data_IF_411328850408
#
_entry.id   IF_411328850408
#
_cell.length_a   1.000
_cell.length_b   1.000
_cell.length_c   1.000
_cell.angle_alpha   90.00
_cell.angle_beta   90.00
_cell.angle_gamma   90.00
#
_symmetry.space_group_name_H-M   'P 1'
#
loop_
_entity.id
_entity.type
_entity.pdbx_description
1 polymer ?
#
# COMPACT_ATOMS: atom_id res chain seq x y z
N UNK A 1 13.72 -13.72 -5.98
CA UNK A 1 13.06 -14.60 -5.71
C UNK A 1 11.41 -14.50 -4.61
N UNK A 2 10.15 -14.68 -5.58
CA UNK A 2 8.88 -14.47 -5.19
C UNK A 2 8.26 -15.16 -3.88
N UNK A 3 8.52 -14.40 -2.97
CA UNK A 3 8.11 -15.31 -1.41
C UNK A 3 6.11 -15.09 -1.72
N UNK A 4 5.94 -16.75 -1.90
CA UNK A 4 4.49 -16.65 -1.87
C UNK A 4 3.93 -16.48 -0.70
N UNK A 5 2.92 -15.87 -0.42
CA UNK A 5 1.81 -15.52 0.83
C UNK A 5 1.45 -16.87 1.09
N UNK A 6 1.97 -17.08 2.53
CA UNK A 6 0.78 -18.40 2.82
C UNK A 6 0.26 -17.75 4.24
N UNK A 7 -0.53 -18.41 4.83
CA UNK A 7 -1.34 -18.32 5.92
C UNK A 7 -0.55 -17.96 7.22
N UNK A 8 0.22 -17.98 7.33
CA UNK A 8 1.11 -17.99 8.26
C UNK A 8 2.31 -16.55 8.49
N UNK A 9 2.73 -15.87 6.49
CA UNK A 9 3.47 -14.87 6.48
C UNK A 9 2.28 -13.82 7.01
N UNK A 10 2.60 -12.73 7.20
CA UNK A 10 1.95 -11.71 7.96
C UNK A 10 1.53 -11.02 6.48
N UNK A 11 0.80 -10.76 6.36
CA UNK A 11 0.24 -9.93 4.96
C UNK A 11 0.02 -8.38 5.86
N UNK A 12 0.31 -7.24 4.44
CA UNK A 12 0.41 -6.10 4.74
C UNK A 12 -0.72 -5.58 3.47
N UNK A 13 -1.57 -4.82 3.88
CA UNK A 13 -2.52 -4.34 3.43
C UNK A 13 -2.47 -2.59 2.92
N UNK A 14 -2.71 -2.87 1.65
CA UNK A 14 -2.32 -1.30 0.69
C UNK A 14 -4.01 -0.91 0.31
N UNK A 15 -4.28 0.05 0.77
CA UNK A 15 -5.96 0.69 0.39
C UNK A 15 -5.46 1.70 -0.63
N UNK A 16 -6.16 1.84 -1.86
CA UNK A 16 -5.86 2.68 -2.83
C UNK A 16 -6.80 2.83 -4.19
N UNK A 17 -7.27 3.88 -4.67
CA UNK A 17 -7.83 4.01 -5.78
C UNK A 17 -6.92 3.82 -6.75
N UNK A 18 -5.82 3.69 -6.71
CA UNK A 18 -4.97 3.69 -7.87
C UNK A 18 -5.49 2.33 -8.37
N UNK A 19 -5.34 1.99 -10.17
CA UNK A 19 -5.17 0.84 -10.48
C UNK A 19 -3.78 0.25 -10.98
N UNK A 20 -3.68 -1.00 -9.82
CA UNK A 20 -2.56 -0.90 -9.51
C UNK A 20 -2.99 -3.09 -10.27
N UNK A 21 -1.33 -3.47 -11.07
CA UNK A 21 -1.56 -4.73 -10.90
C UNK A 21 -0.65 -5.58 -10.68
N UNK A 22 -0.59 -6.70 -9.71
CA UNK A 22 0.16 -7.41 -9.32
C UNK A 22 1.52 -7.32 -9.73
N UNK A 23 3.01 -6.90 -9.24
CA UNK A 23 4.19 -6.62 -9.85
C UNK A 23 4.88 -5.50 -9.78
N UNK A 24 3.65 -4.44 -9.92
CA UNK A 24 3.83 -2.81 -9.82
C UNK A 24 4.48 -2.22 -8.56
N UNK A 25 5.18 -0.97 -8.71
CA UNK A 25 6.27 -0.18 -7.91
C UNK A 25 5.20 0.50 -7.16
N UNK A 26 4.89 0.47 -5.97
CA UNK A 26 4.30 1.07 -5.02
C UNK A 26 5.75 2.24 -4.42
N UNK A 27 5.21 3.65 -5.09
CA UNK A 27 6.64 5.08 -5.08
C UNK A 27 6.44 5.61 -3.82
N UNK A 28 7.03 6.47 -3.05
CA UNK A 28 6.96 7.85 -2.41
C UNK A 28 6.58 9.05 -3.74
N UNK A 29 6.28 10.21 -3.15
CA UNK A 29 6.01 11.05 -3.76
C UNK A 29 4.85 11.30 -4.52
N UNK A 30 3.95 10.73 -4.27
CA UNK A 30 2.56 10.56 -4.36
C UNK A 30 2.08 11.72 -3.73
N UNK A 31 0.48 12.91 -3.91
CA UNK A 31 -0.30 13.34 -3.39
C UNK A 31 -1.13 12.93 -2.26
N UNK A 32 -1.06 13.12 -1.11
CA UNK A 32 -1.97 12.96 0.43
C UNK A 32 -3.16 12.93 -0.15
N UNK A 33 -3.63 11.55 0.65
CA UNK A 33 -5.50 12.09 0.33
C UNK A 33 -5.91 12.82 1.63
N UNK A 34 -5.61 13.32 2.52
CA UNK A 34 -6.13 13.99 3.26
C UNK A 34 -5.71 15.33 3.42
N UNK A 35 -4.62 16.05 2.81
CA UNK A 35 -3.61 17.13 2.74
C UNK A 35 -3.60 17.42 1.41
N UNK A 36 -3.66 19.10 1.02
CA UNK A 36 -2.97 19.61 -0.05
C UNK A 36 -1.49 19.76 0.66
N UNK A 37 -0.75 19.29 1.00
CA UNK A 37 0.57 19.53 1.69
C UNK A 37 1.43 19.23 0.11
N UNK A 38 2.54 18.91 0.68
CA UNK A 38 3.91 18.40 -0.20
C UNK A 38 3.63 16.53 -0.34
N UNK A 39 4.17 16.05 -1.84
CA UNK A 39 3.98 14.84 -1.74
C UNK A 39 4.69 13.99 -0.24
N UNK A 40 4.02 12.92 -0.38
CA UNK A 40 4.33 12.35 0.87
C UNK A 40 5.60 11.46 0.48
N UNK A 41 6.54 11.23 1.74
CA UNK A 41 7.51 10.59 1.70
C UNK A 41 7.49 9.05 2.46
N UNK A 42 6.18 8.86 2.58
CA UNK A 42 6.06 7.43 2.86
C UNK A 42 4.85 6.84 1.83
N UNK A 43 5.12 5.33 1.94
CA UNK A 43 3.82 4.31 1.68
C UNK A 43 3.44 3.61 2.68
N UNK A 44 2.22 3.77 2.71
CA UNK A 44 0.87 3.02 4.06
C UNK A 44 0.75 1.89 4.07
N UNK A 45 1.13 0.66 4.86
CA UNK A 45 0.41 -0.13 4.91
C UNK A 45 -0.88 -0.47 6.64
N UNK A 46 -1.15 -1.85 6.42
CA UNK A 46 -1.97 -1.92 7.56
C UNK A 46 -1.80 -3.33 7.48
N UNK A 47 -2.39 -3.71 8.76
CA UNK A 47 -2.34 -5.75 9.34
C UNK A 47 -3.40 -6.07 9.20
N UNK A 48 -4.59 -5.08 9.16
CA UNK A 48 -6.05 -5.23 9.65
C UNK A 48 -6.35 -4.76 8.08
N UNK A 49 -7.84 -5.65 7.18
CA UNK A 49 -8.53 -5.51 6.08
C UNK A 49 -9.15 -4.31 6.46
N UNK A 50 -9.93 -3.95 7.32
CA UNK A 50 -10.68 -2.71 8.08
C UNK A 50 -9.70 -1.53 7.53
N UNK A 51 -8.70 -1.32 7.64
CA UNK A 51 -7.93 -0.15 7.94
C UNK A 51 -7.45 -0.12 6.30
N UNK A 52 -8.06 -1.10 5.55
CA UNK A 52 -7.52 -1.05 3.92
C UNK A 52 -8.29 -0.59 2.81
N UNK A 53 -9.32 -0.85 3.35
CA UNK A 53 -11.23 -0.56 2.91
C UNK A 53 -10.87 0.96 2.69
#
# INVERSE_FOLDING_TARGET
MSATATMFAQSFFHGTKAALAPGDLIAVGYRSNFTDAKSLSWVYFTGTLDAAI
#
